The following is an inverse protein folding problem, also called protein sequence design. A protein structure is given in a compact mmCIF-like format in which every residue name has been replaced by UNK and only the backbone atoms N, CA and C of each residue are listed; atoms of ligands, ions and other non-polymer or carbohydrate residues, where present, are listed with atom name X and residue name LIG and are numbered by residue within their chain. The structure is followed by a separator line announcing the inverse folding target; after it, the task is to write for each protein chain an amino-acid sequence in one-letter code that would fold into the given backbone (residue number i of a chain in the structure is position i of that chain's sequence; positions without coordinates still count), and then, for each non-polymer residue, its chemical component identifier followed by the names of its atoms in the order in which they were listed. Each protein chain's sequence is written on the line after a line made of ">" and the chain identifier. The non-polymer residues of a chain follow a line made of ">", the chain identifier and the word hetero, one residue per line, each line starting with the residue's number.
data_IF_193371644822
#
_entry.id   IF_193371644822
#
_cell.length_a   1.000
_cell.length_b   1.000
_cell.length_c   1.000
_cell.angle_alpha   90.00
_cell.angle_beta   90.00
_cell.angle_gamma   90.00
#
_symmetry.space_group_name_H-M   'P 1'
#
loop_
_entity.id
_entity.type
_entity.pdbx_description
1 polymer ?
#
# COMPACT_ATOMS: atom_id res chain seq x y z
N UNK A 1 -9.29 34.20 21.45
CA UNK A 1 -8.61 32.76 20.77
C UNK A 1 -9.32 31.37 21.07
N UNK A 2 -9.81 30.87 19.43
CA UNK A 2 -10.15 29.56 19.53
C UNK A 2 -9.98 29.01 20.52
N UNK A 3 -10.01 28.10 21.78
CA UNK A 3 -9.51 27.39 21.89
C UNK A 3 -9.49 25.94 21.72
N UNK A 4 -8.81 25.06 21.05
CA UNK A 4 -8.93 23.43 20.53
C UNK A 4 -9.33 22.87 21.70
N UNK A 5 -10.26 21.64 21.20
CA UNK A 5 -11.53 20.58 21.72
C UNK A 5 -10.07 20.04 22.91
N UNK A 6 -10.87 19.17 23.53
CA UNK A 6 -9.84 18.31 24.76
C UNK A 6 -8.42 17.42 24.20
N UNK A 7 -8.43 17.00 23.27
CA UNK A 7 -7.07 16.88 22.42
C UNK A 7 -6.12 17.94 22.11
N UNK A 8 -6.48 19.23 21.94
CA UNK A 8 -5.78 20.42 21.30
C UNK A 8 -5.56 20.39 19.61
N UNK A 9 -4.56 20.81 19.37
CA UNK A 9 -4.65 21.13 17.92
C UNK A 9 -4.31 19.22 16.94
N UNK A 10 -4.53 18.22 18.08
CA UNK A 10 -4.18 16.85 17.86
C UNK A 10 -5.44 16.16 17.06
N UNK A 11 -6.52 17.35 17.50
CA UNK A 11 -8.10 16.66 16.92
C UNK A 11 -8.20 16.16 15.55
N UNK A 12 -7.37 17.24 15.05
CA UNK A 12 -7.60 16.82 13.14
C UNK A 12 -7.12 15.62 12.73
N UNK A 13 -6.45 15.07 13.22
CA UNK A 13 -6.25 13.29 13.15
C UNK A 13 -7.08 12.77 14.31
N UNK A 14 -7.74 12.79 14.64
CA UNK A 14 -8.57 12.06 15.72
C UNK A 14 -9.92 11.81 15.28
N UNK A 15 -10.74 11.86 14.19
CA UNK A 15 -12.24 12.02 13.55
C UNK A 15 -12.48 10.73 14.01
N UNK A 16 -13.53 10.57 15.18
CA UNK A 16 -14.26 9.36 15.35
C UNK A 16 -15.03 9.01 14.02
N UNK A 17 -15.55 7.79 13.51
CA UNK A 17 -16.09 7.53 12.57
C UNK A 17 -17.57 6.58 13.49
N UNK A 18 -18.65 6.90 12.53
CA UNK A 18 -19.57 5.77 12.54
C UNK A 18 -19.50 4.86 12.11
N UNK A 19 -20.28 3.72 12.39
CA UNK A 19 -20.75 2.57 11.42
C UNK A 19 -21.50 2.72 10.31
N UNK A 20 -22.25 3.90 10.08
CA UNK A 20 -22.34 4.21 8.99
C UNK A 20 -21.78 5.13 8.21
N UNK A 21 -20.64 5.96 8.47
CA UNK A 21 -19.85 6.78 8.31
C UNK A 21 -18.44 5.62 7.03
N UNK A 22 -18.47 4.85 8.01
CA UNK A 22 -17.78 3.38 7.74
C UNK A 22 -18.02 3.02 6.62
N UNK A 23 -19.62 2.45 6.81
CA UNK A 23 -20.32 2.14 5.64
C UNK A 23 -20.11 2.72 4.57
N UNK A 24 -20.03 4.02 4.04
CA UNK A 24 -20.25 4.84 2.71
C UNK A 24 -18.53 5.32 2.55
N UNK A 25 -17.34 5.25 3.51
CA UNK A 25 -16.16 5.25 3.37
C UNK A 25 -15.97 3.94 2.41
N UNK A 26 -16.15 2.75 2.19
CA UNK A 26 -15.93 1.79 1.94
C UNK A 26 -16.10 1.47 0.38
N UNK A 27 -17.41 2.17 0.05
CA UNK A 27 -17.58 2.53 -0.90
C UNK A 27 -16.95 3.32 -2.24
N UNK A 28 -15.82 4.25 -1.35
CA UNK A 28 -15.11 5.01 -2.19
C UNK A 28 -13.60 4.21 -2.80
N UNK A 29 -13.44 4.68 -3.95
CA UNK A 29 -12.70 3.84 -5.06
C UNK A 29 -10.89 3.97 -4.28
N UNK A 30 -9.97 4.58 -3.42
CA UNK A 30 -9.57 5.03 -2.87
C UNK A 30 -9.22 3.75 -1.69
N UNK A 31 -10.33 4.07 -0.69
CA UNK A 31 -10.77 2.79 0.26
C UNK A 31 -10.58 1.41 -0.39
N UNK A 32 -11.00 1.31 -1.89
CA UNK A 32 -11.46 -0.37 -1.99
C UNK A 32 -9.82 -0.68 -2.44
N UNK A 33 -9.39 0.21 -3.32
CA UNK A 33 -8.21 0.02 -3.39
C UNK A 33 -6.68 -0.61 -2.21
N UNK A 34 -6.73 0.50 -1.74
CA UNK A 34 -6.19 0.25 -0.38
C UNK A 34 -6.53 -1.22 0.14
N UNK A 35 -7.81 -1.56 0.36
CA UNK A 35 -8.40 -3.05 1.07
C UNK A 35 -7.84 -3.81 0.14
N UNK A 36 -7.32 -4.10 -1.11
CA UNK A 36 -6.68 -4.55 -2.01
C UNK A 36 -5.46 -5.17 -1.94
N UNK A 37 -4.96 -3.88 -1.71
CA UNK A 37 -3.21 -3.72 -1.40
C UNK A 37 -3.22 -4.51 -0.21
N UNK A 38 -4.03 -4.28 0.52
CA UNK A 38 -3.87 -4.76 2.50
C UNK A 38 -3.98 -6.12 1.80
N UNK A 39 -4.96 -6.78 1.22
CA UNK A 39 -5.05 -8.34 1.20
C UNK A 39 -4.11 -9.12 0.51
N UNK A 40 -3.26 -8.44 -0.64
CA UNK A 40 -2.26 -9.13 -1.24
C UNK A 40 -1.06 -8.90 -0.22
N UNK A 41 -0.82 -7.63 0.46
CA UNK A 41 0.32 -7.62 1.29
C UNK A 41 0.44 -8.97 2.54
N UNK A 42 -0.88 -9.38 2.34
CA UNK A 42 -1.10 -10.26 3.97
C UNK A 42 -0.97 -12.10 3.10
N UNK A 43 -1.89 -11.98 2.09
CA UNK A 43 -1.48 -13.40 1.59
C UNK A 43 -0.16 -13.62 0.88
N UNK A 44 0.37 -12.82 0.01
CA UNK A 44 1.48 -12.85 -0.81
C UNK A 44 2.73 -13.45 0.01
N UNK A 45 3.46 -14.50 0.15
CA UNK A 45 4.39 -15.70 0.35
C UNK A 45 6.03 -14.49 0.71
N UNK A 46 5.85 -13.55 -0.41
CA UNK A 46 7.21 -12.76 -0.11
C UNK A 46 7.51 -11.72 0.67
N UNK A 47 6.24 -11.71 1.78
CA UNK A 47 6.33 -10.76 2.36
C UNK A 47 6.25 -11.41 4.29
N UNK A 48 6.78 -12.71 4.41
CA UNK A 48 6.86 -13.25 5.10
C UNK A 48 7.95 -12.70 6.35
N UNK A 49 8.07 -13.71 7.45
CA UNK A 49 9.22 -13.15 8.43
C UNK A 49 10.43 -13.48 7.72
N UNK A 50 11.30 -12.58 8.11
CA UNK A 50 13.00 -12.60 7.31
C UNK A 50 12.66 -12.79 6.01
N UNK A 51 12.01 -12.18 5.02
CA UNK A 51 11.84 -12.27 3.43
C UNK A 51 12.79 -11.30 3.20
N UNK A 52 13.69 -11.66 1.92
CA UNK A 52 14.38 -10.30 1.51
C UNK A 52 13.93 -9.30 0.77
N UNK A 53 14.39 -8.33 1.18
CA UNK A 53 14.06 -6.74 0.56
C UNK A 53 15.70 -6.31 0.00
N UNK A 54 15.13 -6.50 -1.40
CA UNK A 54 16.05 -5.68 -2.63
C UNK A 54 15.31 -3.96 -2.86
N UNK A 55 15.99 -2.90 -2.50
CA UNK A 55 15.71 -1.87 -2.99
C UNK A 55 16.35 -1.20 -4.02
N UNK A 56 15.97 -0.49 -4.95
CA UNK A 56 16.97 0.01 -6.51
C UNK A 56 16.17 1.64 -6.85
N UNK A 57 16.93 2.37 -6.84
CA UNK A 57 16.16 3.97 -7.82
C UNK A 57 17.01 3.94 -9.02
N UNK A 58 16.32 3.21 -9.71
CA UNK A 58 16.91 3.01 -11.44
C UNK A 58 17.03 4.49 -11.95
N UNK A 59 16.24 5.66 -11.41
CA UNK A 59 16.13 7.03 -11.94
C UNK A 59 16.31 7.83 -9.93
N UNK A 60 16.53 9.26 -10.12
CA UNK A 60 16.23 9.85 -8.70
C UNK A 60 14.90 10.25 -8.47
N UNK A 61 13.90 10.19 -9.19
CA UNK A 61 12.77 9.79 -8.78
C UNK A 61 12.08 8.66 -8.76
N UNK A 62 12.27 7.17 -8.87
CA UNK A 62 12.07 6.20 -9.12
C UNK A 62 12.43 5.09 -7.93
N UNK A 63 11.56 4.80 -7.36
CA UNK A 63 11.85 4.01 -6.41
C UNK A 63 11.40 2.51 -6.72
N UNK A 64 12.35 1.57 -6.32
CA UNK A 64 11.33 -0.13 -6.64
C UNK A 64 12.02 -0.87 -5.11
N UNK A 65 11.01 -1.52 -5.20
CA UNK A 65 10.82 -2.11 -3.47
C UNK A 65 10.85 -3.71 -4.29
N UNK A 66 11.70 -4.99 -4.21
CA UNK A 66 11.22 -6.21 -4.55
C UNK A 66 11.46 -6.99 -2.94
N UNK A 67 10.31 -7.59 -2.81
CA UNK A 67 10.39 -8.40 -1.33
C UNK A 67 10.56 -10.18 -2.35
N UNK A 68 11.48 -11.17 -1.85
CA UNK A 68 11.18 -12.44 -1.87
C UNK A 68 11.68 -13.23 -1.10
N UNK A 69 10.82 -14.19 -1.03
CA UNK A 69 10.42 -15.38 0.12
C UNK A 69 10.62 -16.88 -1.06
N UNK A 70 11.36 -17.57 -0.48
CA UNK A 70 10.76 -18.86 -0.45
C UNK A 70 10.73 -19.08 -2.40
N UNK A 71 11.25 -18.25 -3.01
CA UNK A 71 10.93 -18.35 -4.90
C UNK A 71 9.31 -17.33 -5.04
N UNK A 72 8.76 -16.71 -4.45
CA UNK A 72 7.89 -16.24 -4.70
C UNK A 72 8.27 -14.53 -4.08
N UNK A 73 7.93 -13.57 -5.15
CA UNK A 73 8.52 -12.26 -5.40
C UNK A 73 7.19 -11.47 -5.23
N UNK A 74 7.90 -10.30 -4.83
CA UNK A 74 6.53 -9.25 -4.80
C UNK A 74 7.24 -7.67 -5.20
N UNK A 75 6.91 -6.97 -6.24
CA UNK A 75 7.94 -5.99 -6.58
C UNK A 75 6.79 -5.07 -6.73
N UNK A 76 7.49 -3.47 -6.18
CA UNK A 76 6.44 -2.49 -6.37
C UNK A 76 7.37 -1.43 -7.25
N UNK A 77 7.04 -0.64 -8.21
CA UNK A 77 7.82 0.18 -9.31
C UNK A 77 6.99 2.08 -8.78
N UNK A 78 7.72 2.65 -8.09
CA UNK A 78 6.74 3.70 -7.81
C UNK A 78 7.60 4.98 -8.56
N UNK A 79 6.70 5.95 -9.07
CA UNK A 79 7.55 6.98 -9.71
C UNK A 79 7.01 8.46 -8.55
N UNK A 80 7.99 8.64 -7.75
CA UNK A 80 7.36 9.77 -6.85
C UNK A 80 7.41 11.28 -7.54
N UNK A 81 7.39 11.58 -9.08
CA UNK A 81 7.10 12.91 -9.58
C UNK A 81 5.58 12.76 -9.80
N UNK A 82 5.21 11.81 -10.06
CA UNK A 82 3.93 11.53 -10.66
C UNK A 82 2.94 10.90 -9.68
N UNK A 83 3.43 10.02 -8.28
CA UNK A 83 2.46 9.34 -7.99
C UNK A 83 1.83 7.82 -8.40
N UNK A 84 2.31 8.08 -9.28
CA UNK A 84 1.56 7.04 -10.50
C UNK A 84 2.82 5.29 -10.00
N UNK A 85 2.13 3.78 -9.73
CA UNK A 85 3.06 2.96 -9.50
C UNK A 85 2.53 1.93 -9.72
N UNK A 86 3.44 0.58 -10.22
CA UNK A 86 2.73 -0.82 -10.28
C UNK A 86 3.43 -1.70 -9.18
N UNK A 87 2.20 -2.69 -9.10
CA UNK A 87 2.63 -3.62 -8.24
C UNK A 87 2.62 -4.95 -9.12
N UNK A 88 3.34 -5.99 -8.97
CA UNK A 88 3.13 -7.57 -9.52
C UNK A 88 3.54 -8.39 -8.17
N UNK A 89 2.92 -9.77 -8.02
CA UNK A 89 3.16 -10.81 -7.17
C UNK A 89 3.25 -12.22 -8.16
N UNK A 90 3.98 -12.37 -7.98
CA UNK A 90 4.35 -13.80 -8.23
C UNK A 90 4.46 -15.26 -7.44
N UNK A 91 4.01 -16.36 -7.42
CA UNK A 91 4.57 -17.60 -6.91
C UNK A 91 5.75 -17.86 -6.92
N UNK A 92 5.92 -18.68 -6.48
CA UNK A 92 7.28 -19.65 -6.25
C UNK A 92 7.68 -20.10 -7.67
N UNK A 93 6.53 -20.53 -8.19
CA UNK A 93 6.44 -21.59 -9.57
C UNK A 93 7.17 -20.30 -10.84
N UNK A 94 7.10 -18.95 -10.45
CA UNK A 94 7.16 -17.52 -11.40
C UNK A 94 6.29 -17.41 -11.95
N UNK A 95 4.71 -17.49 -11.70
CA UNK A 95 3.09 -17.79 -12.18
C UNK A 95 2.34 -16.10 -11.63
N UNK A 96 1.91 -15.41 -12.38
CA UNK A 96 2.09 -13.93 -11.93
C UNK A 96 0.47 -14.45 -11.49
N UNK A 97 0.21 -13.60 -9.82
CA UNK A 97 -0.40 -14.20 -8.70
C UNK A 97 -0.95 -13.04 -8.29
N UNK A 98 -1.01 -11.66 -8.81
CA UNK A 98 -1.51 -10.19 -8.47
C UNK A 98 -0.62 -9.67 -9.40
N UNK A 99 -1.10 -8.43 -10.17
CA UNK A 99 -1.04 -7.04 -10.76
C UNK A 99 -2.00 -6.02 -10.10
N UNK A 100 -1.48 -4.97 -9.86
CA UNK A 100 -2.17 -3.94 -9.96
C UNK A 100 -1.37 -2.22 -10.38
N UNK A 101 -2.26 -1.28 -11.03
CA UNK A 101 -1.59 -0.34 -11.43
C UNK A 101 -2.39 1.09 -11.15
N UNK A 102 -1.08 1.97 -10.09
CA UNK A 102 -1.96 3.54 -9.79
C UNK A 102 -1.64 4.29 -10.71
N UNK A 103 -2.77 4.82 -11.11
CA UNK A 103 -2.38 6.51 -12.05
C UNK A 103 -2.59 7.42 -11.05
N UNK A 104 -1.66 8.46 -10.79
CA UNK A 104 -2.09 10.22 -10.22
C UNK A 104 -3.28 10.21 -10.29
#
# INVERSE_FOLDING_TARGET
>A
MRLAGPGGHKEINRTNLTAQQAQQALCQPVVRRQLELLRFRNRCAAFGFDAQLAVSCPKPHMLELQWSKAGAVATLCADLQSFAFTITGQSAGGEPTFSFEQQA
#
